data_IF_841226543223
#
_entry.id   IF_841226543223
#
_cell.length_a   1.000
_cell.length_b   1.000
_cell.length_c   1.000
_cell.angle_alpha   90.00
_cell.angle_beta   90.00
_cell.angle_gamma   90.00
#
_symmetry.space_group_name_H-M   'P 1'
#
loop_
_entity.id
_entity.type
_entity.pdbx_description
1 polymer ?
#
# COMPACT_ATOMS: atom_id res chain seq x y z
N UNK A 1 -8.85 -19.66 -4.68
CA UNK A 1 -10.15 -18.36 -4.36
C UNK A 1 -11.54 -18.61 -5.01
N UNK A 2 -12.26 -18.91 -4.12
CA UNK A 2 -13.75 -18.42 -4.63
C UNK A 2 -14.10 -17.15 -5.55
N UNK A 3 -14.37 -17.71 -6.57
CA UNK A 3 -14.10 -16.08 -7.34
C UNK A 3 -15.96 -15.78 -7.08
N UNK A 4 -15.65 -14.26 -6.68
CA UNK A 4 -16.82 -13.53 -6.31
C UNK A 4 -17.40 -12.94 -7.17
N UNK A 5 -18.85 -13.42 -7.44
CA UNK A 5 -19.65 -13.08 -8.86
C UNK A 5 -20.09 -11.39 -8.62
N UNK A 6 -20.39 -10.55 -9.52
CA UNK A 6 -20.92 -9.54 -9.57
C UNK A 6 -22.43 -9.82 -8.50
N UNK A 7 -22.94 -10.15 -8.72
CA UNK A 7 -24.17 -10.42 -7.65
C UNK A 7 -23.74 -10.62 -5.82
N UNK A 8 -22.49 -11.28 -6.02
CA UNK A 8 -22.35 -11.10 -4.54
C UNK A 8 -21.64 -9.81 -3.99
N UNK A 9 -21.04 -9.18 -4.75
CA UNK A 9 -20.68 -7.63 -4.51
C UNK A 9 -21.93 -6.49 -4.46
N UNK A 10 -23.00 -7.11 -5.46
CA UNK A 10 -24.41 -5.92 -5.33
C UNK A 10 -25.27 -6.49 -4.39
N UNK A 11 -25.19 -7.85 -3.73
CA UNK A 11 -25.89 -7.85 -2.28
C UNK A 11 -25.47 -7.80 -0.94
N UNK A 12 -24.02 -7.49 -1.01
CA UNK A 12 -22.72 -7.51 0.01
C UNK A 12 -22.87 -5.53 0.63
N UNK A 13 -23.04 -5.06 -0.77
CA UNK A 13 -23.30 -3.06 -0.61
C UNK A 13 -24.61 -3.09 -0.31
N UNK A 14 -25.81 -3.56 -0.93
CA UNK A 14 -27.16 -3.46 -0.50
C UNK A 14 -27.35 -3.56 0.94
N UNK A 15 -27.00 -4.78 1.41
CA UNK A 15 -27.19 -5.05 2.93
C UNK A 15 -26.07 -4.32 4.12
N UNK A 16 -24.90 -3.45 3.47
CA UNK A 16 -24.06 -2.93 4.39
C UNK A 16 -24.97 -1.17 4.46
N UNK A 17 -25.46 -1.23 3.07
CA UNK A 17 -26.35 0.84 3.06
C UNK A 17 -27.77 0.36 3.65
N UNK A 18 -28.10 -0.59 3.89
CA UNK A 18 -29.45 -0.90 4.89
C UNK A 18 -28.70 -1.30 6.17
N UNK A 19 -27.60 -1.27 6.78
CA UNK A 19 -27.38 -1.13 8.25
C UNK A 19 -26.49 -0.49 8.45
N UNK A 20 -26.43 0.76 7.73
CA UNK A 20 -25.26 1.67 7.91
C UNK A 20 -25.35 2.26 9.61
N UNK A 21 -26.65 2.73 10.08
CA UNK A 21 -26.85 3.28 11.35
C UNK A 21 -27.14 2.63 12.29
N UNK A 22 -26.68 1.27 11.93
CA UNK A 22 -26.93 0.00 13.33
C UNK A 22 -25.44 -0.33 14.00
N UNK A 23 -25.97 -0.10 15.34
CA UNK A 23 -24.57 -0.19 16.17
C UNK A 23 -23.31 -1.54 15.60
N UNK A 24 -22.29 -1.30 15.85
CA UNK A 24 -21.47 -2.22 15.55
C UNK A 24 -21.64 -3.37 16.58
N UNK A 25 -21.58 -4.55 16.39
CA UNK A 25 -21.19 -5.59 17.70
C UNK A 25 -20.54 -5.05 18.33
N UNK A 26 -20.37 -5.63 19.76
CA UNK A 26 -19.31 -5.36 20.78
C UNK A 26 -17.98 -6.13 20.24
N UNK A 27 -18.18 -7.33 19.28
CA UNK A 27 -17.49 -8.55 18.44
C UNK A 27 -16.35 -7.67 17.22
N UNK A 28 -16.79 -6.55 17.17
CA UNK A 28 -16.28 -6.19 15.85
C UNK A 28 -15.19 -5.27 15.79
N UNK A 29 -14.18 -6.01 15.54
CA UNK A 29 -12.74 -5.35 15.26
C UNK A 29 -12.32 -5.15 14.02
N UNK A 30 -11.83 -4.09 13.50
CA UNK A 30 -11.29 -3.47 12.64
C UNK A 30 -10.02 -3.92 11.99
N UNK A 31 -10.49 -5.14 11.13
CA UNK A 31 -9.08 -5.32 10.55
C UNK A 31 -7.50 -4.38 10.58
N UNK A 32 -6.72 -5.26 11.37
CA UNK A 32 -5.26 -4.79 11.58
C UNK A 32 -5.74 -3.17 12.32
N UNK A 33 -6.24 -3.31 13.14
CA UNK A 33 -7.09 -2.18 14.16
C UNK A 33 -5.56 -2.34 15.45
N UNK A 34 -5.40 -3.53 15.76
CA UNK A 34 -4.31 -3.93 17.04
C UNK A 34 -3.19 -4.16 16.05
N UNK A 35 -2.43 -3.93 15.35
CA UNK A 35 -1.29 -4.28 14.28
C UNK A 35 0.09 -2.71 14.35
N UNK A 36 -0.74 -1.50 14.30
CA UNK A 36 -0.08 -0.63 13.75
C UNK A 36 0.89 -0.27 15.14
N UNK A 37 2.32 -0.30 15.01
CA UNK A 37 2.60 0.40 16.09
C UNK A 37 3.11 2.05 15.13
N UNK A 38 2.81 3.15 16.03
CA UNK A 38 3.72 4.26 15.72
C UNK A 38 5.22 4.22 15.74
N UNK A 39 5.68 4.93 14.64
CA UNK A 39 7.42 5.04 14.06
C UNK A 39 7.17 6.94 14.05
N UNK A 40 7.99 7.42 15.09
CA UNK A 40 7.76 8.96 14.76
C UNK A 40 9.18 8.71 14.30
N UNK A 41 9.42 9.86 13.44
CA UNK A 41 10.38 10.76 12.54
C UNK A 41 10.63 11.84 13.04
N UNK A 42 12.34 12.57 13.10
CA UNK A 42 11.79 13.99 13.17
C UNK A 42 12.40 14.45 11.55
N UNK A 43 11.60 14.91 11.10
CA UNK A 43 11.89 15.85 9.75
C UNK A 43 12.18 17.30 10.13
N UNK A 44 13.39 18.22 9.71
CA UNK A 44 12.77 19.05 9.20
C UNK A 44 11.59 19.87 8.84
N UNK A 45 11.29 20.93 8.48
CA UNK A 45 10.06 21.83 7.34
C UNK A 45 10.13 21.57 6.27
N UNK A 46 11.22 21.91 5.77
CA UNK A 46 11.50 21.40 4.00
C UNK A 46 12.06 19.95 3.66
N UNK A 47 12.62 19.38 4.75
CA UNK A 47 12.22 17.44 4.39
C UNK A 47 10.62 16.95 4.38
N UNK A 48 10.42 17.61 5.45
CA UNK A 48 8.52 16.94 5.08
C UNK A 48 7.76 17.77 4.05
N UNK A 49 8.16 18.90 3.38
CA UNK A 49 7.34 19.63 2.32
C UNK A 49 7.49 18.92 1.00
N UNK A 50 8.82 18.75 1.17
CA UNK A 50 9.20 17.78 0.23
C UNK A 50 9.18 16.54 -0.23
N UNK A 51 8.79 15.61 0.91
CA UNK A 51 8.07 14.49 0.77
C UNK A 51 6.64 15.06 1.14
N UNK A 52 5.81 15.66 1.15
CA UNK A 52 4.34 16.02 1.18
C UNK A 52 4.24 16.20 -0.77
N UNK A 53 4.89 17.09 -1.57
CA UNK A 53 4.73 17.31 -2.52
C UNK A 53 5.11 15.91 -3.44
N UNK A 54 5.88 15.21 -3.10
CA UNK A 54 6.46 14.03 -3.74
C UNK A 54 5.14 12.89 -3.74
N UNK A 55 4.35 12.48 -2.42
CA UNK A 55 3.78 12.03 -2.49
C UNK A 55 2.02 12.37 -2.92
N UNK A 56 2.12 13.71 -3.18
CA UNK A 56 1.07 14.41 -3.69
C UNK A 56 0.91 14.01 -5.22
N UNK A 57 2.36 13.94 -6.03
CA UNK A 57 2.39 13.88 -7.50
C UNK A 57 2.33 12.46 -8.25
N UNK A 58 1.81 11.55 -6.62
CA UNK A 58 1.73 10.06 -7.20
C UNK A 58 0.45 9.66 -6.89
N UNK A 59 -0.64 10.87 -5.94
CA UNK A 59 -1.91 11.02 -5.76
C UNK A 59 -1.84 9.81 -4.36
N UNK A 60 -1.02 9.54 -3.37
CA UNK A 60 -0.76 8.78 -1.95
C UNK A 60 -0.33 9.73 -0.95
N UNK A 61 -0.99 9.18 0.17
CA UNK A 61 -0.50 9.73 1.31
C UNK A 61 0.91 9.56 1.25
N UNK A 62 1.00 10.22 2.12
CA UNK A 62 2.78 10.71 2.36
C UNK A 62 3.26 9.39 3.56
N UNK A 63 2.48 9.14 4.33
CA UNK A 63 2.81 8.14 5.63
C UNK A 63 2.36 6.70 4.61
N UNK A 64 2.02 6.87 3.68
CA UNK A 64 1.86 5.14 3.01
C UNK A 64 3.02 5.25 1.83
N UNK A 65 3.49 6.07 1.16
CA UNK A 65 4.87 6.22 0.91
C UNK A 65 5.58 5.97 1.42
N UNK A 66 6.28 6.61 2.65
CA UNK A 66 7.09 6.55 3.56
C UNK A 66 7.23 4.71 4.02
N UNK A 67 5.93 4.49 3.96
CA UNK A 67 5.94 3.04 4.55
C UNK A 67 6.21 2.10 3.17
N UNK A 68 5.57 2.41 1.92
CA UNK A 68 6.58 1.67 1.32
C UNK A 68 7.92 1.58 0.85
N UNK A 69 8.82 2.43 0.95
CA UNK A 69 9.99 2.68 0.93
C UNK A 69 10.96 1.98 2.27
N UNK A 70 10.49 2.04 3.43
CA UNK A 70 10.79 1.02 4.23
C UNK A 70 10.19 0.08 4.15
N UNK A 71 9.43 -0.71 3.64
CA UNK A 71 9.16 -2.16 3.36
C UNK A 71 9.87 -2.45 1.97
N UNK A 72 10.33 -1.86 1.38
CA UNK A 72 10.83 -2.16 0.36
C UNK A 72 12.50 -2.01 0.37
N UNK A 73 12.97 -1.18 1.54
CA UNK A 73 14.48 -1.27 1.54
C UNK A 73 14.71 -2.55 2.94
N UNK A 74 14.13 -2.83 3.48
CA UNK A 74 13.73 -4.26 4.22
C UNK A 74 13.64 -5.23 3.63
N UNK A 75 12.95 -5.57 2.69
CA UNK A 75 13.15 -6.68 1.29
C UNK A 75 14.49 -6.83 0.80
N UNK A 76 14.71 -5.41 0.27
CA UNK A 76 16.14 -5.39 -0.68
C UNK A 76 17.55 -5.40 0.71
N UNK A 77 17.62 -5.23 1.67
CA UNK A 77 17.90 -5.34 2.19
C UNK A 77 18.32 -7.00 3.01
N UNK A 78 17.74 -7.68 2.98
CA UNK A 78 17.49 -9.00 3.10
C UNK A 78 17.70 -10.18 1.47
N UNK A 79 18.13 -9.23 0.11
CA UNK A 79 18.57 -10.08 -1.17
C UNK A 79 20.16 -9.44 -0.96
N UNK A 80 20.26 -10.75 -1.24
CA UNK A 80 21.91 -11.15 -1.83
C UNK A 80 22.04 -9.86 -3.02
N UNK A 81 23.79 -9.86 -3.16
CA UNK A 81 23.38 -8.70 -4.02
C UNK A 81 23.77 -9.10 -5.84
N UNK A 82 23.68 -10.42 -5.74
CA UNK A 82 22.92 -11.36 -6.48
C UNK A 82 21.50 -11.53 -7.09
N UNK A 83 20.75 -11.24 -6.34
CA UNK A 83 19.45 -11.33 -6.15
C UNK A 83 19.12 -10.27 -6.81
N UNK A 84 19.84 -8.91 -5.85
CA UNK A 84 19.69 -7.62 -6.56
C UNK A 84 19.96 -7.06 -7.79
N UNK A 85 20.90 -7.63 -8.31
CA UNK A 85 21.17 -7.73 -10.00
C UNK A 85 20.13 -8.57 -11.17
N UNK A 86 19.83 -9.66 -10.66
CA UNK A 86 18.60 -10.13 -11.43
C UNK A 86 17.60 -9.30 -11.26
N UNK A 87 16.75 -8.95 -9.95
CA UNK A 87 15.79 -7.87 -10.19
C UNK A 87 16.06 -6.89 -10.83
N UNK A 88 17.06 -6.24 -11.08
CA UNK A 88 17.64 -5.24 -12.14
C UNK A 88 17.88 -4.99 -13.67
N UNK A 89 17.87 -6.54 -13.82
CA UNK A 89 17.75 -7.35 -14.94
C UNK A 89 16.48 -7.07 -15.37
N UNK A 90 15.71 -7.93 -15.01
CA UNK A 90 14.38 -8.15 -15.16
C UNK A 90 13.51 -6.16 -15.14
N UNK A 91 13.87 -6.04 -14.40
CA UNK A 91 13.46 -3.99 -14.38
C UNK A 91 13.85 -3.55 -15.86
N UNK A 92 15.00 -3.93 -15.99
CA UNK A 92 15.39 -3.30 -17.63
C UNK A 92 14.88 -4.14 -18.92
N UNK A 93 14.31 -5.25 -18.62
CA UNK A 93 13.80 -5.63 -19.84
C UNK A 93 12.47 -5.62 -19.64
N UNK A 94 11.33 -5.28 -18.82
CA UNK A 94 9.87 -4.61 -19.01
C UNK A 94 10.29 -3.70 -19.39
N UNK A 95 10.98 -2.72 -19.49
CA UNK A 95 11.19 -1.17 -19.75
C UNK A 95 11.54 -1.47 -21.22
N UNK A 96 12.40 -2.13 -21.71
CA UNK A 96 12.98 -2.53 -23.43
C UNK A 96 11.44 -2.98 -23.60
N UNK A 97 10.74 -3.87 -23.07
CA UNK A 97 9.43 -4.28 -23.74
C UNK A 97 8.40 -2.96 -24.29
N UNK A 98 8.48 -2.42 -23.33
CA UNK A 98 7.34 -1.35 -22.97
C UNK A 98 7.78 -0.03 -24.41
N UNK A 99 8.89 -0.13 -24.77
CA UNK A 99 9.64 1.18 -25.47
C UNK A 99 9.20 0.55 -26.75
N UNK A 100 9.30 -0.53 -27.28
CA UNK A 100 9.01 -1.33 -28.10
C UNK A 100 7.33 -1.72 -29.26
N UNK A 101 6.94 -1.36 -27.90
CA UNK A 101 5.31 -1.61 -28.15
C UNK A 101 4.39 -0.51 -28.56
#
# INVERSE_FOLDING_TARGET
MTEISDHDLRSYRDEAEATMDRPLSPSATRPGGQRAKVLSVRLNPSEFEELAEYAAALDIPASALVRGWILDQLRSGSESARETVDRIARDLQHLRHQIVA
#
